data_IF_460276814649
#
_entry.id   IF_460276814649
#
_cell.length_a   1.000
_cell.length_b   1.000
_cell.length_c   1.000
_cell.angle_alpha   90.00
_cell.angle_beta   90.00
_cell.angle_gamma   90.00
#
_symmetry.space_group_name_H-M   'P 1'
#
loop_
_entity.id
_entity.type
_entity.pdbx_description
1 polymer ?
#
# COMPACT_ATOMS: atom_id res chain seq x y z
N UNK A 1 25.83 0.75 -29.61
CA UNK A 1 24.68 1.47 -29.63
C UNK A 1 24.37 0.71 -31.03
N UNK A 2 23.61 -0.28 -31.15
CA UNK A 2 23.04 -0.85 -32.41
C UNK A 2 22.18 0.09 -33.54
N UNK A 3 22.37 0.35 -34.42
CA UNK A 3 21.40 0.87 -35.32
C UNK A 3 19.72 0.23 -35.19
N UNK A 4 19.47 -1.26 -34.83
CA UNK A 4 18.05 -1.26 -34.69
C UNK A 4 17.77 -1.10 -32.94
N UNK A 5 18.63 -1.10 -31.87
CA UNK A 5 18.40 -0.60 -30.91
C UNK A 5 18.08 1.35 -31.19
N UNK A 6 18.69 1.59 -31.53
CA UNK A 6 18.69 3.69 -32.27
C UNK A 6 16.75 3.88 -32.72
N UNK A 7 16.82 2.67 -34.08
CA UNK A 7 15.36 2.60 -34.59
C UNK A 7 14.50 2.22 -33.86
N UNK A 8 15.03 1.47 -32.63
CA UNK A 8 13.49 0.92 -31.40
C UNK A 8 13.31 2.27 -30.71
N UNK A 9 14.47 2.91 -30.16
CA UNK A 9 13.86 3.83 -29.10
C UNK A 9 13.66 4.94 -29.55
N UNK A 10 14.26 5.34 -30.76
CA UNK A 10 13.38 6.04 -31.92
C UNK A 10 11.79 5.77 -32.17
N UNK A 11 11.32 4.99 -31.94
CA UNK A 11 9.83 4.84 -32.66
C UNK A 11 8.84 4.32 -31.19
N UNK A 12 9.99 3.91 -29.94
CA UNK A 12 8.95 4.08 -28.80
C UNK A 12 9.44 5.79 -28.01
N UNK A 13 10.05 6.09 -28.37
CA UNK A 13 9.58 7.73 -27.74
C UNK A 13 8.65 8.41 -28.36
N UNK A 14 8.63 8.24 -29.75
CA UNK A 14 6.96 8.86 -30.13
C UNK A 14 5.95 8.15 -30.26
N UNK A 15 5.71 6.72 -30.41
CA UNK A 15 4.30 6.21 -29.94
C UNK A 15 3.92 6.15 -28.54
N UNK A 16 4.71 6.75 -27.70
CA UNK A 16 4.48 6.49 -26.00
C UNK A 16 3.61 7.88 -25.86
N UNK A 17 4.46 9.20 -26.22
CA UNK A 17 4.03 10.60 -25.99
C UNK A 17 2.84 11.06 -26.77
N UNK A 18 1.94 9.93 -27.68
CA UNK A 18 1.23 9.75 -28.59
C UNK A 18 -0.38 9.92 -27.97
N UNK A 19 -0.33 9.62 -26.84
CA UNK A 19 -1.33 10.01 -25.82
C UNK A 19 -1.08 10.60 -24.78
N UNK A 20 -0.34 11.36 -24.81
CA UNK A 20 0.39 12.71 -23.78
C UNK A 20 -1.01 13.49 -23.51
N UNK A 21 -2.29 13.72 -21.99
CA UNK A 21 -3.13 14.32 -22.36
C UNK A 21 -3.03 15.86 -22.42
N UNK A 22 -1.79 16.53 -22.46
CA UNK A 22 -2.06 17.60 -23.66
C UNK A 22 -2.30 18.02 -24.85
N UNK A 23 -2.15 16.63 -25.59
CA UNK A 23 -2.85 16.99 -27.15
C UNK A 23 -4.25 16.93 -27.32
N UNK A 24 -5.10 16.80 -26.48
CA UNK A 24 -6.73 16.82 -26.19
C UNK A 24 -6.80 18.27 -26.24
N UNK A 25 -5.84 19.13 -25.59
CA UNK A 25 -6.15 20.92 -25.04
C UNK A 25 -6.36 21.51 -26.48
N UNK A 26 -6.36 22.94 -26.40
CA UNK A 26 -6.37 23.74 -27.22
C UNK A 26 -5.44 24.01 -27.83
N UNK A 27 -4.59 24.33 -29.23
CA UNK A 27 -3.39 24.48 -29.69
C UNK A 27 -2.58 25.47 -29.08
N UNK A 28 -3.40 26.90 -28.32
CA UNK A 28 -3.22 27.59 -27.55
C UNK A 28 -2.68 27.40 -26.32
N UNK A 29 -3.44 26.60 -26.00
CA UNK A 29 -2.91 25.81 -24.90
C UNK A 29 -1.75 24.82 -24.28
N UNK A 30 -1.79 24.31 -25.61
CA UNK A 30 -0.38 23.26 -26.06
C UNK A 30 0.55 23.93 -26.66
N UNK A 31 0.72 25.02 -26.82
CA UNK A 31 1.91 26.45 -27.17
C UNK A 31 2.35 26.94 -25.48
N UNK A 32 1.26 27.26 -25.36
CA UNK A 32 1.59 27.89 -23.42
C UNK A 32 2.24 26.61 -22.89
N UNK A 33 1.93 25.68 -23.16
CA UNK A 33 2.16 24.10 -21.85
C UNK A 33 4.25 24.37 -22.69
N UNK A 34 4.48 23.69 -23.76
CA UNK A 34 5.51 23.92 -24.00
C UNK A 34 6.64 24.92 -23.69
N UNK A 35 5.69 26.90 -23.82
CA UNK A 35 6.62 27.84 -23.45
C UNK A 35 6.66 28.04 -21.74
N UNK A 36 5.88 27.20 -21.21
CA UNK A 36 6.35 26.55 -19.62
C UNK A 36 7.55 25.72 -19.96
N UNK A 37 8.06 25.23 -20.41
CA UNK A 37 8.89 23.95 -20.31
C UNK A 37 10.23 24.79 -20.65
N UNK A 38 10.00 25.53 -21.91
CA UNK A 38 10.83 26.56 -22.54
C UNK A 38 11.43 27.41 -21.99
N UNK A 39 10.85 27.57 -20.21
CA UNK A 39 11.16 28.74 -19.66
C UNK A 39 12.28 28.26 -18.82
N UNK A 40 12.00 26.58 -18.24
CA UNK A 40 13.00 26.01 -17.46
C UNK A 40 14.34 25.68 -18.26
N UNK A 41 14.65 25.13 -19.90
CA UNK A 41 15.51 24.64 -20.50
C UNK A 41 16.28 25.70 -20.72
N UNK A 42 15.94 27.28 -20.43
CA UNK A 42 16.94 28.25 -20.54
C UNK A 42 16.98 28.65 -19.01
N UNK A 43 16.88 28.07 -17.65
CA UNK A 43 17.31 28.73 -16.49
C UNK A 43 18.21 28.94 -16.63
N UNK A 44 19.21 28.39 -16.64
CA UNK A 44 20.92 28.21 -16.33
C UNK A 44 21.56 29.51 -17.11
N UNK A 45 21.19 29.67 -18.57
CA UNK A 45 21.47 31.06 -19.06
C UNK A 45 21.68 29.71 -20.70
N UNK A 46 22.31 28.44 -20.55
CA UNK A 46 22.09 27.68 -21.54
C UNK A 46 21.22 26.82 -22.37
N UNK A 47 21.15 26.00 -23.28
CA UNK A 47 20.27 25.74 -23.78
C UNK A 47 20.67 24.37 -24.60
N UNK A 48 20.70 23.05 -24.24
CA UNK A 48 21.31 21.79 -24.27
C UNK A 48 20.58 21.22 -25.13
N UNK A 49 21.08 20.44 -26.13
CA UNK A 49 20.44 19.43 -27.21
C UNK A 49 19.49 18.45 -27.22
N UNK A 50 19.54 17.82 -25.31
CA UNK A 50 18.97 17.12 -25.19
C UNK A 50 18.14 17.02 -24.62
N UNK A 51 17.51 18.42 -23.84
CA UNK A 51 16.48 19.22 -23.39
C UNK A 51 15.28 19.54 -24.79
N UNK A 52 16.42 20.22 -26.00
CA UNK A 52 15.51 20.64 -27.24
C UNK A 52 14.79 19.38 -27.63
N UNK A 53 15.67 18.02 -27.96
CA UNK A 53 15.15 16.81 -27.92
C UNK A 53 14.12 16.23 -27.65
N UNK A 54 14.03 16.59 -25.80
CA UNK A 54 12.59 16.38 -25.01
C UNK A 54 11.60 17.57 -25.64
N UNK A 55 11.66 18.77 -25.79
CA UNK A 55 10.36 19.49 -26.38
C UNK A 55 10.31 18.71 -27.97
N UNK A 56 11.21 18.48 -28.40
CA UNK A 56 10.91 17.91 -30.52
C UNK A 56 9.89 16.59 -29.90
N UNK A 57 10.41 15.83 -28.87
CA UNK A 57 9.06 14.70 -28.79
C UNK A 57 7.92 15.01 -28.57
N UNK A 58 7.97 15.72 -27.55
CA UNK A 58 6.30 16.87 -27.12
C UNK A 58 5.78 17.32 -28.34
N UNK A 59 6.56 18.43 -29.58
CA UNK A 59 5.62 19.03 -29.70
C UNK A 59 5.32 17.69 -31.30
N UNK A 60 6.20 16.68 -31.74
CA UNK A 60 5.71 15.60 -32.52
C UNK A 60 4.59 15.23 -31.98
N UNK A 61 4.74 14.70 -30.67
CA UNK A 61 3.28 13.91 -29.88
C UNK A 61 1.93 15.00 -29.69
N UNK A 62 2.17 15.97 -29.94
CA UNK A 62 1.10 16.76 -30.05
C UNK A 62 0.62 17.50 -31.16
N UNK A 63 1.09 16.62 -32.49
CA UNK A 63 0.97 16.70 -33.88
C UNK A 63 1.08 18.31 -34.42
N UNK A 64 2.02 18.75 -33.87
CA UNK A 64 2.48 20.43 -33.83
C UNK A 64 3.40 20.29 -35.30
N UNK A 65 4.09 21.36 -35.97
CA UNK A 65 4.65 21.37 -36.86
C UNK A 65 5.98 22.10 -35.88
N UNK A 66 6.89 21.13 -36.62
CA UNK A 66 8.75 21.25 -36.36
C UNK A 66 9.26 23.03 -35.62
N UNK A 67 8.54 23.60 -36.73
CA UNK A 67 8.99 25.58 -36.84
C UNK A 67 8.96 25.78 -35.36
N UNK A 68 7.28 24.85 -34.28
CA UNK A 68 7.24 25.32 -33.40
C UNK A 68 8.62 25.33 -32.88
N UNK A 69 9.60 24.57 -32.53
CA UNK A 69 10.76 24.29 -31.80
C UNK A 69 11.66 25.65 -31.72
N UNK A 70 11.69 25.74 -33.02
CA UNK A 70 12.39 27.42 -33.25
C UNK A 70 11.86 28.72 -32.33
N UNK A 71 10.50 28.62 -32.16
CA UNK A 71 9.79 29.26 -31.38
C UNK A 71 9.90 29.55 -29.87
N UNK A 72 9.81 28.18 -29.93
CA UNK A 72 10.11 27.99 -27.93
C UNK A 72 11.29 28.50 -28.03
N UNK A 73 12.43 27.99 -28.52
CA UNK A 73 13.95 28.58 -28.35
C UNK A 73 14.00 29.71 -28.19
N UNK A 74 13.73 30.45 -28.97
CA UNK A 74 13.44 32.04 -29.10
C UNK A 74 12.42 32.61 -27.80
N UNK A 75 11.71 31.98 -27.93
CA UNK A 75 10.67 32.55 -26.59
C UNK A 75 11.40 31.86 -25.19
N UNK A 76 12.09 31.23 -25.29
CA UNK A 76 13.26 30.62 -23.79
C UNK A 76 14.93 31.61 -23.99
N UNK A 77 15.00 32.10 -24.93
CA UNK A 77 15.94 32.92 -25.03
C UNK A 77 15.48 34.56 -24.45
N UNK A 78 14.27 34.94 -24.95
CA UNK A 78 13.74 36.42 -24.95
C UNK A 78 12.02 36.24 -24.50
N UNK A 79 12.01 35.46 -22.89
CA UNK A 79 10.51 34.89 -22.49
C UNK A 79 10.26 36.53 -22.08
N UNK A 80 8.65 36.57 -22.82
CA UNK A 80 7.65 37.82 -22.50
C UNK A 80 6.70 37.87 -21.19
N UNK A 81 6.62 38.71 -20.69
CA UNK A 81 6.00 38.54 -19.32
C UNK A 81 4.70 38.44 -19.63
N UNK A 82 4.05 38.51 -20.72
CA UNK A 82 2.23 38.40 -20.94
C UNK A 82 2.04 36.89 -21.11
N UNK A 83 3.00 36.23 -21.79
CA UNK A 83 2.99 34.69 -22.01
C UNK A 83 3.02 34.44 -20.68
N UNK A 84 3.67 34.38 -19.89
CA UNK A 84 4.19 33.89 -19.08
C UNK A 84 3.41 33.84 -18.09
N UNK A 85 2.88 35.02 -18.21
CA UNK A 85 1.27 35.35 -17.00
C UNK A 85 0.23 34.57 -17.38
N UNK A 86 -0.04 34.28 -18.55
CA UNK A 86 -1.29 33.42 -19.32
C UNK A 86 -0.95 31.89 -19.02
N UNK A 87 0.43 31.59 -19.31
CA UNK A 87 0.73 30.30 -18.80
C UNK A 87 0.14 29.96 -17.04
N UNK A 88 0.61 30.60 -16.17
CA UNK A 88 0.54 30.45 -14.73
C UNK A 88 -1.64 30.56 -14.88
N UNK A 89 -2.02 31.19 -15.17
CA UNK A 89 -3.38 31.71 -15.46
C UNK A 89 -3.96 30.97 -15.92
N UNK A 90 -3.90 29.69 -16.80
CA UNK A 90 -4.32 28.61 -17.93
C UNK A 90 -3.88 27.42 -16.67
N UNK A 91 -2.87 27.29 -16.30
CA UNK A 91 -2.58 25.87 -15.57
C UNK A 91 -2.62 26.13 -13.86
N UNK A 92 -2.30 27.21 -13.69
CA UNK A 92 -2.61 27.21 -11.77
C UNK A 92 -3.77 26.15 -11.65
N UNK A 93 -4.09 25.55 -10.15
CA UNK A 93 -4.56 24.57 -9.54
C UNK A 93 -5.28 23.60 -10.57
N UNK A 94 -4.99 23.53 -11.49
CA UNK A 94 -5.05 22.43 -12.47
C UNK A 94 -4.33 21.57 -11.76
N UNK A 95 -5.09 20.35 -12.36
CA UNK A 95 -4.38 18.46 -12.54
C UNK A 95 -3.31 18.68 -12.99
N UNK A 96 -3.12 19.13 -14.21
CA UNK A 96 -2.29 19.12 -15.63
C UNK A 96 -1.25 19.78 -15.39
N UNK A 97 -1.36 20.69 -13.79
CA UNK A 97 0.01 21.20 -13.69
C UNK A 97 0.81 20.22 -12.40
N UNK A 98 0.21 18.96 -12.17
CA UNK A 98 1.13 17.94 -12.09
C UNK A 98 2.10 16.93 -12.80
N UNK A 99 1.43 16.58 -13.92
CA UNK A 99 1.99 16.34 -15.54
C UNK A 99 3.09 17.10 -15.75
N UNK A 100 2.72 18.76 -15.42
CA UNK A 100 3.77 19.94 -16.36
C UNK A 100 5.28 19.77 -15.74
N UNK A 101 4.75 19.68 -14.26
CA UNK A 101 6.09 19.52 -12.76
C UNK A 101 6.81 18.09 -13.40
N UNK A 102 6.62 16.94 -13.59
CA UNK A 102 6.87 15.88 -13.96
C UNK A 102 7.90 15.97 -15.49
N UNK A 103 6.81 16.23 -16.49
CA UNK A 103 8.08 16.85 -17.80
C UNK A 103 9.33 17.82 -17.85
N UNK A 104 8.92 18.50 -16.64
CA UNK A 104 9.67 19.30 -16.77
C UNK A 104 10.99 18.68 -15.49
N UNK A 105 11.17 18.09 -14.81
CA UNK A 105 11.75 17.00 -14.36
C UNK A 105 12.40 16.03 -15.19
N UNK A 106 11.86 15.40 -16.37
CA UNK A 106 12.17 14.56 -17.29
C UNK A 106 13.50 15.06 -18.09
N UNK A 107 12.82 16.47 -18.36
CA UNK A 107 13.71 17.30 -19.54
C UNK A 107 14.87 17.73 -18.60
N UNK A 108 15.05 18.41 -17.21
CA UNK A 108 16.18 19.14 -17.00
C UNK A 108 17.37 17.89 -16.37
N UNK A 109 16.84 16.51 -16.37
CA UNK A 109 17.69 15.52 -15.98
C UNK A 109 17.81 14.30 -16.92
N UNK A 110 17.76 14.68 -18.30
CA UNK A 110 18.06 13.61 -19.62
C UNK A 110 19.80 13.79 -19.04
N UNK A 111 20.12 14.64 -19.03
CA UNK A 111 21.90 14.94 -18.72
C UNK A 111 22.75 14.42 -17.65
N UNK A 112 21.79 13.70 -16.71
CA UNK A 112 21.92 12.99 -15.55
C UNK A 112 22.83 14.57 -14.64
N UNK A 113 23.00 15.71 -14.95
CA UNK A 113 23.77 17.06 -14.32
C UNK A 113 22.78 17.59 -14.27
N UNK A 114 22.72 17.86 -12.56
CA UNK A 114 21.60 18.50 -12.17
C UNK A 114 22.40 19.99 -11.49
N UNK A 115 21.14 20.64 -12.40
CA UNK A 115 21.43 22.30 -12.54
C UNK A 115 20.76 22.97 -11.34
N UNK A 116 21.33 23.68 -10.09
CA UNK A 116 20.53 24.25 -8.90
C UNK A 116 19.71 25.33 -8.99
N UNK A 117 20.07 26.10 -10.55
CA UNK A 117 19.31 26.96 -11.03
C UNK A 117 17.61 26.75 -11.72
N UNK A 118 18.06 25.59 -12.16
CA UNK A 118 16.54 24.84 -13.29
C UNK A 118 16.37 24.17 -11.96
N UNK A 119 16.37 23.59 -10.45
CA UNK A 119 15.62 23.23 -10.09
C UNK A 119 15.12 24.71 -9.10
N UNK A 120 16.06 25.88 -9.09
CA UNK A 120 15.21 27.24 -8.06
C UNK A 120 13.92 27.08 -9.23
N UNK A 121 14.10 27.77 -10.49
CA UNK A 121 13.05 27.62 -11.42
C UNK A 121 12.02 26.69 -11.59
N UNK A 122 11.89 25.33 -11.45
CA UNK A 122 11.37 24.49 -11.00
C UNK A 122 10.15 24.53 -10.02
N UNK A 123 10.66 25.13 -8.97
CA UNK A 123 10.10 25.28 -7.56
C UNK A 123 9.76 26.26 -7.34
N UNK A 124 9.74 27.43 -8.29
CA UNK A 124 9.29 28.80 -8.38
C UNK A 124 8.03 28.63 -8.98
N UNK A 125 7.78 27.77 -10.23
CA UNK A 125 6.93 27.61 -11.07
C UNK A 125 6.04 26.28 -10.04
N UNK A 126 6.54 25.17 -9.81
CA UNK A 126 5.32 24.30 -8.94
C UNK A 126 4.49 25.71 -7.60
N UNK A 127 5.32 26.09 -7.25
CA UNK A 127 4.78 27.50 -6.19
C UNK A 127 3.62 28.21 -6.61
N UNK A 128 4.08 28.71 -7.92
CA UNK A 128 3.61 29.74 -8.91
C UNK A 128 1.90 29.17 -9.25
N UNK A 129 2.21 27.41 -9.36
CA UNK A 129 0.77 27.00 -10.19
C UNK A 129 0.27 26.07 -8.94
N UNK A 130 0.89 26.68 -7.53
CA UNK A 130 0.07 26.18 -6.42
C UNK A 130 -0.23 24.78 -6.17
N UNK A 131 0.73 23.99 -6.81
CA UNK A 131 1.13 22.56 -6.09
C UNK A 131 1.24 22.12 -4.94
N UNK A 132 0.36 21.34 -4.41
CA UNK A 132 0.38 21.20 -2.95
C UNK A 132 1.88 20.80 -2.91
N UNK A 133 2.79 21.14 -1.71
CA UNK A 133 4.33 20.86 -1.30
C UNK A 133 4.29 19.12 -1.28
N UNK A 134 3.15 18.48 -0.19
CA UNK A 134 3.35 16.82 -0.64
C UNK A 134 3.47 16.68 -2.13
N UNK A 135 2.27 17.10 -3.04
CA UNK A 135 2.00 16.41 -4.12
C UNK A 135 3.67 16.91 -5.00
N UNK A 136 4.38 17.62 -4.70
CA UNK A 136 5.67 17.84 -5.57
C UNK A 136 6.44 16.99 -5.64
N UNK A 137 6.65 16.72 -3.66
CA UNK A 137 7.81 15.27 -3.05
C UNK A 137 7.21 14.09 -4.23
N UNK A 138 6.05 13.64 -4.06
CA UNK A 138 5.05 12.65 -4.78
C UNK A 138 5.63 12.52 -6.30
N UNK A 139 5.39 13.39 -6.74
CA UNK A 139 6.26 13.86 -8.49
C UNK A 139 7.26 13.38 -8.54
N UNK A 140 8.36 13.78 -7.69
CA UNK A 140 9.46 13.99 -7.62
C UNK A 140 10.37 12.31 -7.04
N UNK A 141 9.18 11.73 -6.39
CA UNK A 141 9.53 10.45 -5.86
C UNK A 141 9.24 9.28 -7.18
N UNK A 142 7.96 9.76 -7.90
CA UNK A 142 7.64 8.70 -8.80
C UNK A 142 8.72 9.16 -10.25
N UNK A 143 9.18 10.18 -10.25
CA UNK A 143 10.04 10.46 -11.29
C UNK A 143 11.17 9.43 -10.92
N UNK A 144 11.98 9.33 -9.79
CA UNK A 144 12.90 8.61 -9.33
C UNK A 144 12.73 7.35 -9.58
N UNK A 145 11.55 6.69 -9.50
CA UNK A 145 11.16 5.86 -9.50
C UNK A 145 10.90 4.88 -11.08
N UNK A 146 10.52 6.01 -11.89
CA UNK A 146 10.63 5.58 -13.40
C UNK A 146 11.75 5.31 -13.68
N UNK A 147 12.71 6.74 -13.78
CA UNK A 147 13.97 6.76 -14.04
C UNK A 147 14.95 5.46 -13.90
N UNK A 148 14.55 5.06 -11.92
CA UNK A 148 15.46 3.58 -11.72
C UNK A 148 15.05 2.07 -12.47
N UNK A 149 13.66 2.28 -13.20
CA UNK A 149 13.11 1.11 -13.38
C UNK A 149 11.98 0.59 -12.09
N UNK A 150 12.53 1.62 -11.28
CA UNK A 150 11.62 0.69 -10.18
C UNK A 150 9.87 0.49 -10.19
N UNK A 151 9.10 -0.32 -10.63
CA UNK A 151 8.36 -0.30 -11.07
C UNK A 151 6.86 -0.56 -10.16
N UNK A 152 7.39 -1.43 -8.78
CA UNK A 152 7.09 -1.79 -8.00
C UNK A 152 6.35 -0.85 -7.02
N UNK A 153 7.74 0.48 -6.56
CA UNK A 153 7.40 1.37 -6.47
C UNK A 153 6.58 2.59 -6.67
N UNK A 154 6.45 2.53 -8.24
CA UNK A 154 5.68 3.34 -9.45
C UNK A 154 4.66 3.13 -8.80
N UNK A 155 3.95 1.86 -8.64
CA UNK A 155 2.82 1.78 -8.88
C UNK A 155 1.80 2.14 -7.63
N UNK A 156 2.30 2.15 -6.25
CA UNK A 156 1.82 3.35 -5.45
C UNK A 156 1.42 4.36 -5.65
N UNK A 157 2.00 5.26 -6.80
CA UNK A 157 1.50 6.55 -6.82
C UNK A 157 0.62 6.47 -8.45
N UNK A 158 0.21 5.01 -9.07
CA UNK A 158 -1.06 4.61 -9.89
C UNK A 158 -1.71 4.12 -9.39
N UNK A 159 -1.93 3.77 -8.41
CA UNK A 159 -2.88 3.24 -6.93
C UNK A 159 -2.95 4.15 -6.09
N UNK A 160 -2.74 5.82 -6.09
CA UNK A 160 -3.45 6.30 -4.99
C UNK A 160 -3.86 7.50 -5.60
N UNK A 161 -5.11 7.94 -5.35
CA UNK A 161 -5.60 9.39 -5.61
C UNK A 161 -4.70 10.58 -5.38
N UNK A 162 -3.74 9.92 -5.19
CA UNK A 162 -2.34 11.36 -5.06
C UNK A 162 -1.63 11.84 -6.12
N UNK A 163 -1.71 11.05 -7.24
CA UNK A 163 -1.42 11.59 -8.30
C UNK A 163 -2.76 11.31 -9.20
N UNK A 164 -3.16 11.97 -10.36
CA UNK A 164 -4.16 10.85 -11.23
C UNK A 164 -3.20 10.05 -12.11
N UNK A 165 -3.65 9.13 -12.52
CA UNK A 165 -3.29 7.85 -12.99
C UNK A 165 -3.43 8.08 -14.64
N UNK A 166 -4.38 8.61 -14.81
CA UNK A 166 -4.79 8.94 -16.65
C UNK A 166 -3.49 9.62 -17.46
N UNK A 167 -3.12 10.70 -16.32
CA UNK A 167 -2.32 11.48 -16.83
C UNK A 167 -0.77 11.05 -17.07
N UNK A 168 -0.63 9.87 -16.26
CA UNK A 168 1.08 9.35 -16.23
C UNK A 168 0.82 7.79 -16.86
N UNK A 169 -0.42 7.52 -17.75
CA UNK A 169 -0.50 6.24 -18.44
C UNK A 169 0.07 6.43 -19.62
N UNK A 170 0.73 7.51 -19.96
CA UNK A 170 1.95 7.20 -21.47
C UNK A 170 2.97 7.16 -21.07
N UNK A 171 3.08 6.96 -19.77
CA UNK A 171 5.03 6.64 -19.20
C UNK A 171 4.82 5.45 -19.10
N UNK A 172 3.91 4.57 -18.89
CA UNK A 172 3.77 3.37 -18.68
C UNK A 172 4.02 2.58 -19.86
N UNK A 173 3.14 3.36 -21.06
CA UNK A 173 2.98 2.79 -22.62
C UNK A 173 4.77 3.21 -22.79
N UNK A 174 5.41 4.42 -22.61
CA UNK A 174 6.62 4.09 -23.33
C UNK A 174 7.90 3.41 -22.56
N UNK A 175 7.57 2.76 -21.45
CA UNK A 175 8.21 1.51 -21.24
C UNK A 175 7.70 -0.40 -21.74
N UNK A 176 6.82 0.28 -21.91
CA UNK A 176 5.84 -0.94 -22.58
C UNK A 176 5.49 -1.93 -21.56
N UNK A 177 4.82 -1.19 -20.61
CA UNK A 177 4.62 -1.82 -19.86
C UNK A 177 2.96 -1.64 -19.19
N UNK A 178 2.52 -2.55 -19.29
CA UNK A 178 0.66 -2.75 -18.89
C UNK A 178 0.58 -2.54 -17.53
N UNK A 179 -0.72 -1.15 -17.25
CA UNK A 179 -0.82 -0.92 -16.25
C UNK A 179 -1.13 -1.83 -15.14
N UNK A 180 -2.10 -2.54 -15.66
CA UNK A 180 -2.55 -3.39 -14.54
C UNK A 180 -1.75 -4.72 -14.35
N UNK A 181 -0.73 -4.70 -14.87
CA UNK A 181 0.38 -5.57 -14.87
C UNK A 181 1.50 -5.04 -13.90
N UNK A 182 1.23 -3.78 -13.78
CA UNK A 182 1.95 -3.09 -12.75
C UNK A 182 1.23 -3.15 -11.47
N UNK A 183 0.78 -3.14 -11.75
CA UNK A 183 -0.46 -2.87 -10.47
C UNK A 183 -0.80 -4.28 -9.71
N UNK A 184 -0.63 -5.38 -11.16
CA UNK A 184 -0.73 -6.38 -10.20
C UNK A 184 0.55 -7.19 -9.47
N UNK A 185 1.68 -6.80 -10.08
CA UNK A 185 2.81 -7.12 -9.52
C UNK A 185 3.10 -6.26 -7.85
N UNK A 186 2.72 -5.18 -7.92
CA UNK A 186 3.00 -4.27 -6.52
C UNK A 186 1.59 -4.66 -5.70
N UNK A 187 0.86 -5.19 -5.85
CA UNK A 187 0.00 -6.24 -5.00
C UNK A 187 0.66 -7.28 -4.58
N UNK A 188 1.39 -7.91 -5.21
CA UNK A 188 2.47 -9.24 -4.76
C UNK A 188 3.42 -8.58 -3.81
N UNK A 189 4.06 -7.52 -4.58
CA UNK A 189 5.22 -7.23 -3.38
C UNK A 189 4.95 -7.02 -2.12
N UNK A 190 3.64 -5.84 -2.26
CA UNK A 190 2.76 -5.21 -0.81
C UNK A 190 2.69 -6.37 0.04
N UNK A 191 1.84 -7.49 -0.16
CA UNK A 191 1.76 -8.91 0.31
C UNK A 191 3.53 -9.20 1.15
N UNK A 192 4.55 -9.69 0.21
CA UNK A 192 5.56 -9.93 0.77
C UNK A 192 6.11 -9.17 1.63
N UNK A 193 5.74 -7.65 1.70
CA UNK A 193 6.79 -6.57 2.58
C UNK A 193 5.63 -6.80 4.12
N UNK A 194 4.54 -6.75 3.72
CA UNK A 194 3.42 -6.92 5.32
C UNK A 194 3.92 -8.09 5.58
N UNK A 195 3.90 -9.37 5.09
CA UNK A 195 4.35 -10.50 5.48
C UNK A 195 5.43 -10.52 5.92
N UNK A 196 6.39 -9.92 6.05
CA UNK A 196 8.12 -10.14 6.13
C UNK A 196 7.62 -8.81 7.81
N UNK A 197 7.05 -7.31 7.40
CA UNK A 197 6.39 -6.68 8.80
C UNK A 197 6.14 -7.81 9.97
N UNK A 198 5.32 -8.24 8.96
CA UNK A 198 4.52 -9.30 10.62
C UNK A 198 5.08 -10.32 10.98
N UNK A 199 6.17 -10.86 10.21
CA UNK A 199 7.35 -11.80 10.83
C UNK A 199 7.90 -11.11 11.58
N UNK A 200 8.52 -10.01 11.57
CA UNK A 200 9.71 -9.62 12.17
C UNK A 200 9.48 -9.21 13.44
N UNK A 201 7.87 -8.79 13.55
CA UNK A 201 7.45 -8.07 14.76
C UNK A 201 7.38 -9.75 15.71
N UNK A 202 6.80 -10.91 14.98
CA UNK A 202 5.94 -11.54 15.73
C UNK A 202 7.82 -12.97 16.39
N UNK A 203 8.72 -12.69 15.50
CA UNK A 203 9.87 -12.95 15.60
C UNK A 203 9.77 -15.01 15.89
N UNK A 204 9.36 -16.17 15.09
CA UNK A 204 8.96 -17.13 14.98
C UNK A 204 10.00 -17.91 16.01
N UNK A 205 11.52 -17.13 15.52
CA UNK A 205 12.64 -17.84 15.84
C UNK A 205 12.71 -17.98 17.28
N UNK A 206 11.86 -17.37 18.21
CA UNK A 206 12.33 -17.14 19.35
C UNK A 206 11.22 -18.38 20.16
N UNK A 207 10.37 -18.88 19.07
CA UNK A 207 9.36 -19.61 19.78
C UNK A 207 9.77 -20.95 19.64
N UNK A 208 10.01 -21.80 21.02
CA UNK A 208 10.30 -23.09 21.20
C UNK A 208 9.03 -23.73 20.50
N UNK A 209 9.33 -25.15 19.69
CA UNK A 209 8.49 -26.42 19.16
C UNK A 209 8.35 -27.34 20.21
N UNK A 210 7.62 -28.28 20.44
CA UNK A 210 7.39 -29.59 20.98
C UNK A 210 6.33 -30.29 20.28
N UNK A 211 6.75 -31.66 19.96
CA UNK A 211 6.01 -32.75 19.48
C UNK A 211 4.22 -32.49 20.35
N UNK A 212 3.79 -32.46 19.23
CA UNK A 212 1.99 -32.58 19.67
C UNK A 212 1.65 -33.49 20.51
N UNK A 213 0.66 -33.50 21.35
CA UNK A 213 0.17 -34.48 22.61
C UNK A 213 -0.75 -34.19 23.25
N UNK A 214 -2.09 -35.61 22.84
CA UNK A 214 -2.75 -35.15 23.80
C UNK A 214 -3.36 -36.49 24.97
N UNK A 215 -3.65 -35.67 26.07
CA UNK A 215 -3.30 -36.71 27.07
C UNK A 215 -4.08 -38.14 26.91
N UNK A 216 -4.47 -38.56 26.44
CA UNK A 216 -5.02 -40.07 26.12
C UNK A 216 -4.37 -41.08 25.18
N UNK A 217 -2.80 -40.19 24.61
CA UNK A 217 -2.37 -40.65 23.56
C UNK A 217 -3.15 -41.17 22.37
N UNK A 218 -4.14 -40.60 22.06
CA UNK A 218 -4.78 -41.02 20.78
C UNK A 218 -3.69 -40.44 19.71
N UNK A 219 -3.73 -41.55 18.51
CA UNK A 219 -3.00 -41.46 17.61
C UNK A 219 -3.31 -39.91 16.81
N UNK A 220 -2.03 -39.34 16.95
CA UNK A 220 -1.54 -37.53 16.24
C UNK A 220 -1.74 -38.58 14.75
N UNK A 221 -2.70 -37.56 13.93
CA UNK A 221 -2.91 -37.25 12.33
C UNK A 221 -1.36 -37.32 12.25
N UNK A 222 -0.45 -38.22 11.22
CA UNK A 222 0.87 -38.19 10.44
C UNK A 222 1.46 -36.43 10.03
N UNK A 223 0.62 -36.21 9.82
CA UNK A 223 0.54 -34.51 9.28
C UNK A 223 0.87 -33.58 10.17
N UNK A 224 0.13 -33.90 12.01
CA UNK A 224 0.37 -33.26 12.75
C UNK A 224 1.77 -33.35 13.15
N UNK A 225 2.87 -32.41 13.31
CA UNK A 225 4.47 -32.74 13.76
C UNK A 225 4.17 -31.84 15.44
N UNK A 226 4.53 -30.80 15.52
CA UNK A 226 4.74 -29.52 16.60
C UNK A 226 3.81 -29.02 16.70
N UNK A 227 3.78 -28.07 17.74
CA UNK A 227 3.27 -26.87 18.56
C UNK A 227 4.15 -25.69 19.49
N UNK A 228 3.87 -24.52 19.02
CA UNK A 228 4.60 -23.96 19.91
C UNK A 228 4.32 -23.81 21.62
N UNK A 229 5.19 -23.74 22.31
CA UNK A 229 5.20 -23.96 23.80
C UNK A 229 4.73 -23.22 24.44
N UNK A 230 4.08 -21.90 24.01
CA UNK A 230 3.59 -20.10 24.16
C UNK A 230 2.65 -19.85 22.89
N UNK A 231 2.18 -19.10 23.81
CA UNK A 231 1.12 -18.64 22.93
C UNK A 231 1.80 -17.40 22.00
N UNK A 232 1.38 -16.86 20.57
CA UNK A 232 1.59 -15.68 20.17
C UNK A 232 1.32 -14.42 21.20
N UNK A 233 2.77 -14.01 21.78
CA UNK A 233 2.33 -12.85 22.31
C UNK A 233 2.18 -11.55 21.85
N UNK A 234 2.06 -11.17 20.58
CA UNK A 234 1.90 -10.19 20.17
C UNK A 234 0.44 -10.22 18.91
N UNK A 235 -0.54 -9.64 19.23
CA UNK A 235 -1.79 -9.43 18.19
C UNK A 235 -0.96 -9.00 16.47
N UNK A 236 -1.95 -9.92 15.01
CA UNK A 236 -1.18 -9.75 14.41
C UNK A 236 -0.87 -8.85 13.86
N UNK A 237 -2.50 -8.26 14.20
CA UNK A 237 -3.00 -6.68 13.48
C UNK A 237 -2.97 -5.73 14.76
N UNK A 238 -1.33 -5.03 14.66
CA UNK A 238 -0.98 -3.53 14.98
C UNK A 238 -1.93 -2.44 14.89
N UNK A 239 -1.51 -1.52 15.76
CA UNK A 239 -1.84 0.08 15.54
C UNK A 239 -0.53 0.21 14.53
N UNK A 240 0.38 0.21 14.53
CA UNK A 240 0.72 0.29 13.06
C UNK A 240 0.18 0.28 11.83
N UNK A 241 0.36 -1.12 11.50
CA UNK A 241 -1.03 -2.05 10.26
C UNK A 241 -2.29 -1.03 9.86
N UNK A 242 -2.64 -0.29 11.11
CA UNK A 242 -4.72 0.18 10.87
C UNK A 242 -3.39 1.58 10.33
N UNK A 243 -2.37 2.32 11.14
CA UNK A 243 -2.42 3.42 10.70
C UNK A 243 -1.72 3.30 9.18
N UNK A 244 -1.16 2.74 9.00
CA UNK A 244 -0.53 2.87 7.02
C UNK A 244 -1.54 2.19 6.39
N UNK A 245 -2.59 1.24 6.74
CA UNK A 245 -3.63 0.81 6.24
C UNK A 245 -4.86 2.00 6.20
N UNK A 246 -5.36 3.07 6.96
CA UNK A 246 -5.89 4.08 7.15
C UNK A 246 -5.48 5.62 6.66
N UNK A 247 -4.11 5.53 6.87
CA UNK A 247 -3.48 7.13 6.42
C UNK A 247 -3.70 6.98 4.73
N UNK A 248 -3.20 5.70 4.28
CA UNK A 248 -3.32 5.65 2.84
C UNK A 248 -5.32 5.80 2.06
N UNK A 249 -5.85 5.43 2.85
CA UNK A 249 -7.51 5.82 2.62
C UNK A 249 -7.69 6.94 2.84
N UNK A 250 -6.69 7.70 3.67
CA UNK A 250 -7.30 9.33 3.99
C UNK A 250 -6.92 10.02 3.43
N UNK A 251 -5.63 9.43 2.55
CA UNK A 251 -4.72 9.94 1.37
C UNK A 251 -5.37 10.29 0.26
N UNK A 252 -6.50 9.14 -0.19
CA UNK A 252 -6.83 8.62 -1.00
C UNK A 252 -8.38 9.45 -0.90
N UNK A 253 -9.00 10.31 -0.28
CA UNK A 253 -9.83 10.92 0.04
C UNK A 253 -11.71 9.80 0.30
N UNK A 254 -10.66 8.26 0.46
CA UNK A 254 -11.45 7.22 0.68
C UNK A 254 -12.24 7.21 1.97
N UNK A 255 -11.74 7.79 3.37
CA UNK A 255 -12.06 8.17 4.32
C UNK A 255 -11.89 9.82 4.63
N UNK A 256 -13.24 9.86 5.22
CA UNK A 256 -13.40 11.11 6.34
C UNK A 256 -13.03 11.14 7.65
N UNK A 257 -12.61 11.99 8.63
CA UNK A 257 -12.42 11.98 9.95
C UNK A 257 -13.17 12.90 10.36
N UNK A 258 -14.10 12.43 11.43
CA UNK A 258 -14.62 13.31 11.90
C UNK A 258 -14.54 12.79 13.42
N UNK A 259 -14.39 14.04 14.46
CA UNK A 259 -14.51 13.31 16.01
C UNK A 259 -13.82 11.98 16.48
N UNK A 260 -12.91 11.56 15.83
CA UNK A 260 -12.50 10.65 16.22
C UNK A 260 -12.76 9.32 15.33
N UNK A 261 -13.73 9.47 14.66
CA UNK A 261 -14.55 8.36 13.85
C UNK A 261 -13.71 8.47 12.38
N UNK A 262 -13.59 7.23 11.54
CA UNK A 262 -13.10 7.34 10.32
C UNK A 262 -14.70 6.63 9.69
N UNK A 263 -15.38 7.91 8.84
CA UNK A 263 -16.25 6.97 7.63
C UNK A 263 -15.79 7.26 6.41
N UNK A 264 -16.14 6.47 5.51
CA UNK A 264 -15.81 5.48 4.23
C UNK A 264 -16.99 6.71 2.79
N UNK A 265 -16.78 7.43 2.21
CA UNK A 265 -17.24 8.16 1.13
C UNK A 265 -18.05 9.55 1.93
N UNK A 266 -18.94 9.35 1.31
CA UNK A 266 -20.01 10.51 1.78
C UNK A 266 -20.19 10.59 2.79
N UNK A 267 -19.51 10.33 4.14
CA UNK A 267 -19.49 10.49 5.49
C UNK A 267 -20.61 9.49 6.25
N UNK A 268 -21.15 8.86 5.77
CA UNK A 268 -22.45 8.05 6.20
C UNK A 268 -22.50 6.37 7.03
N UNK A 269 -21.50 5.82 6.39
CA UNK A 269 -20.88 4.46 6.78
C UNK A 269 -19.37 4.64 7.82
N UNK A 270 -19.48 3.89 8.63
CA UNK A 270 -18.69 3.82 9.92
C UNK A 270 -17.63 2.78 9.53
N UNK A 271 -16.76 3.23 9.14
CA UNK A 271 -15.36 2.45 8.96
C UNK A 271 -14.44 1.94 9.84
N UNK A 272 -14.28 2.63 10.70
CA UNK A 272 -13.71 2.28 11.90
C UNK A 272 -13.75 3.57 12.96
N UNK A 273 -13.72 3.27 14.55
CA UNK A 273 -13.58 4.25 15.61
C UNK A 273 -11.87 4.38 16.15
N UNK A 274 -10.92 5.72 15.43
CA UNK A 274 -9.50 6.00 15.88
C UNK A 274 -9.37 5.40 17.26
N UNK A 275 -10.15 5.35 17.94
CA UNK A 275 -9.64 4.84 19.43
C UNK A 275 -9.23 3.41 19.75
N UNK A 276 -11.10 2.56 18.58
CA UNK A 276 -10.40 1.18 19.21
C UNK A 276 -9.45 0.72 18.35
N UNK A 277 -8.65 1.59 17.41
CA UNK A 277 -7.48 1.42 16.21
C UNK A 277 -5.97 1.82 17.49
N UNK A 278 -5.92 2.43 18.39
CA UNK A 278 -5.15 3.28 19.22
C UNK A 278 -4.30 4.18 18.47
N UNK A 279 -5.59 4.79 17.52
CA UNK A 279 -4.70 6.19 16.70
C UNK A 279 -5.59 6.89 17.03
N UNK A 280 -4.94 8.11 16.62
CA UNK A 280 -5.40 10.13 16.59
C UNK A 280 -4.89 10.61 15.58
N UNK A 281 -5.72 11.54 15.32
CA UNK A 281 -5.59 12.27 13.86
C UNK A 281 -5.56 13.70 14.21
N UNK A 282 -4.39 14.23 13.56
CA UNK A 282 -4.02 15.70 13.65
C UNK A 282 -4.48 16.01 11.84
N UNK A 283 -5.51 17.02 12.22
CA UNK A 283 -6.07 17.88 11.22
C UNK A 283 -6.30 18.24 10.64
N UNK A 284 -4.48 19.37 11.07
CA UNK A 284 -3.86 20.69 10.84
C UNK A 284 -2.59 19.96 9.12
N UNK A 285 -2.30 18.52 9.80
CA UNK A 285 -1.59 18.18 9.11
C UNK A 285 -1.52 17.01 7.99
N UNK A 286 -3.36 16.83 8.03
CA UNK A 286 -4.10 15.43 7.97
C UNK A 286 -3.42 14.27 8.33
N UNK A 287 -2.91 13.95 9.15
CA UNK A 287 -2.26 12.57 9.49
C UNK A 287 -2.28 12.16 10.37
N UNK A 288 -2.21 10.70 10.68
CA UNK A 288 -2.80 9.90 11.42
C UNK A 288 -1.34 9.55 12.24
N UNK A 289 -1.59 8.84 13.64
CA UNK A 289 -0.93 8.40 14.63
C UNK A 289 -1.03 7.45 15.76
N UNK A 290 0.15 6.71 16.31
CA UNK A 290 -0.48 5.84 17.46
C UNK A 290 -0.47 6.59 18.62
N UNK A 291 -1.36 6.36 19.34
CA UNK A 291 -1.49 6.57 20.38
C UNK A 291 -0.73 6.19 21.62
N UNK A 292 0.79 7.58 21.77
CA UNK A 292 1.48 6.94 22.63
C UNK A 292 1.25 6.87 24.06
N UNK A 293 -0.01 7.25 24.74
CA UNK A 293 -0.37 6.35 26.32
C UNK A 293 -0.43 5.30 26.22
N UNK A 294 -0.99 4.56 25.02
CA UNK A 294 -1.47 3.20 25.10
C UNK A 294 -0.25 2.10 25.17
N UNK A 295 1.03 2.57 24.53
CA UNK A 295 2.50 1.55 24.76
C UNK A 295 3.02 1.91 25.78
N UNK A 296 2.34 3.00 26.85
CA UNK A 296 2.85 2.40 28.54
C UNK A 296 1.89 1.28 29.13
N UNK A 297 0.70 1.40 28.85
CA UNK A 297 -0.62 0.41 29.66
C UNK A 297 -0.22 -1.11 28.66
N UNK A 298 -0.08 -1.23 28.25
CA UNK A 298 0.33 -2.98 27.60
C UNK A 298 1.44 -3.81 28.41
N UNK A 299 1.95 -3.34 29.28
CA UNK A 299 2.80 -4.06 30.06
C UNK A 299 2.69 -5.32 30.82
N UNK A 300 0.92 -4.70 31.54
CA UNK A 300 0.73 -5.50 33.04
C UNK A 300 -0.45 -6.27 33.15
N UNK A 301 -1.49 -5.86 31.94
CA UNK A 301 -3.07 -6.41 32.09
C UNK A 301 -3.64 -6.82 30.49
N UNK A 302 -2.97 -7.56 29.65
CA UNK A 302 -3.68 -8.12 28.51
C UNK A 302 -4.92 -8.98 28.67
N UNK A 303 -5.76 -8.38 29.28
CA UNK A 303 -7.48 -9.00 29.52
C UNK A 303 -8.07 -8.65 28.10
N UNK A 304 -8.21 -9.60 27.21
CA UNK A 304 -8.46 -9.33 25.62
C UNK A 304 -10.13 -7.87 25.87
N UNK A 305 -10.13 -6.78 25.66
CA UNK A 305 -11.32 -6.12 25.16
C UNK A 305 -11.07 -6.65 23.70
N UNK A 306 -12.26 -7.65 23.44
CA UNK A 306 -12.69 -7.47 22.28
C UNK A 306 -12.88 -6.21 21.54
N UNK A 307 -11.90 -5.87 20.45
CA UNK A 307 -12.14 -4.72 19.84
C UNK A 307 -13.32 -5.14 19.02
N UNK A 308 -14.21 -3.86 18.53
CA UNK A 308 -14.84 -4.39 17.79
C UNK A 308 -14.42 -3.18 16.63
N UNK A 309 -14.21 -4.05 15.20
CA UNK A 309 -13.69 -3.86 14.01
C UNK A 309 -15.04 -3.71 13.02
N UNK A 310 -15.23 -2.72 12.33
CA UNK A 310 -16.25 -2.87 11.02
C UNK A 310 -16.15 -3.85 10.33
N UNK A 311 -17.41 -4.47 9.74
CA UNK A 311 -17.42 -5.53 8.35
C UNK A 311 -16.26 -4.56 7.19
N UNK A 312 -16.12 -3.92 7.11
CA UNK A 312 -15.43 -2.78 6.14
C UNK A 312 -14.21 -2.91 6.08
N UNK A 313 -13.63 -2.47 7.49
CA UNK A 313 -12.68 -2.89 7.66
C UNK A 313 -11.81 -4.45 7.50
N UNK A 314 -12.60 -5.33 8.53
CA UNK A 314 -12.07 -6.23 8.46
C UNK A 314 -11.86 -7.26 6.85
N UNK A 315 -12.86 -6.90 5.72
CA UNK A 315 -13.11 -7.20 4.17
C UNK A 315 -11.45 -6.70 4.16
N UNK A 316 -11.35 -5.55 4.34
CA UNK A 316 -10.26 -4.84 3.77
C UNK A 316 -8.82 -5.37 4.23
N UNK A 317 -8.87 -5.59 5.77
CA UNK A 317 -7.50 -6.49 5.91
C UNK A 317 -7.55 -8.28 5.64
N UNK A 318 -8.87 -8.46 5.16
CA UNK A 318 -8.81 -9.68 4.70
C UNK A 318 -8.35 -9.61 3.47
N UNK A 319 -9.19 -8.82 2.65
CA UNK A 319 -8.15 -8.54 0.82
C UNK A 319 -6.67 -8.63 0.97
N UNK A 320 -6.06 -8.25 2.19
CA UNK A 320 -4.52 -7.96 2.39
C UNK A 320 -4.38 -9.60 2.21
N UNK A 321 -5.16 -10.93 2.50
CA UNK A 321 -4.40 -12.09 2.41
C UNK A 321 -5.02 -13.26 1.80
N UNK A 322 -5.89 -12.91 0.78
CA UNK A 322 -6.67 -13.16 -0.68
C UNK A 322 -8.43 -13.02 -0.63
N UNK A 323 -8.42 -12.58 -1.72
CA UNK A 323 -10.27 -13.02 -1.52
C UNK A 323 -10.94 -13.76 -1.14
N UNK A 324 -10.77 -14.90 -1.09
CA UNK A 324 -11.64 -16.03 -0.79
C UNK A 324 -11.68 -16.39 1.17
N UNK A 325 -11.31 -15.08 1.47
CA UNK A 325 -11.00 -15.61 2.87
C UNK A 325 -12.80 -14.67 3.68
N UNK A 326 -13.59 -16.17 4.10
CA UNK A 326 -14.72 -15.22 4.94
C UNK A 326 -14.52 -15.27 6.45
N UNK A 327 -14.48 -14.15 6.63
CA UNK A 327 -13.76 -13.67 8.45
C UNK A 327 -15.16 -14.33 9.28
N UNK A 328 -16.09 -14.87 8.89
CA UNK A 328 -17.24 -15.72 10.04
C UNK A 328 -16.78 -17.06 10.08
N UNK A 329 -15.64 -17.27 8.99
CA UNK A 329 -15.96 -19.09 9.10
C UNK A 329 -14.81 -19.31 9.85
N UNK A 330 -14.60 -19.96 10.98
CA UNK A 330 -13.75 -19.89 11.29
C UNK A 330 -12.30 -20.66 11.29
N UNK A 331 -12.35 -21.84 9.67
CA UNK A 331 -11.70 -22.53 9.54
C UNK A 331 -10.67 -21.56 8.40
N UNK A 332 -11.57 -20.73 7.89
CA UNK A 332 -10.66 -19.69 7.13
C UNK A 332 -9.15 -19.45 7.52
N UNK A 333 -8.88 -19.29 9.02
CA UNK A 333 -8.19 -18.59 10.05
C UNK A 333 -7.01 -18.93 9.22
N UNK A 334 -6.73 -19.81 9.11
CA UNK A 334 -5.24 -21.01 8.34
C UNK A 334 -5.21 -20.84 7.00
N UNK A 335 -6.01 -20.26 5.73
CA UNK A 335 -5.91 -19.09 4.80
C UNK A 335 -4.88 -17.99 5.27
N UNK A 336 -5.25 -17.44 6.22
CA UNK A 336 -4.17 -16.26 6.68
C UNK A 336 -2.66 -17.25 7.47
N UNK A 337 -2.50 -17.73 8.43
CA UNK A 337 -1.30 -18.26 9.08
C UNK A 337 -0.40 -18.66 8.19
N UNK A 338 -1.44 -20.31 7.08
CA UNK A 338 0.01 -20.52 6.64
C UNK A 338 0.78 -20.01 5.35
N UNK A 339 0.26 -18.75 4.84
CA UNK A 339 1.08 -18.08 4.26
C UNK A 339 2.10 -17.28 4.95
N UNK A 340 1.54 -16.80 6.29
CA UNK A 340 2.55 -16.00 6.87
C UNK A 340 3.83 -16.81 7.88
N UNK A 341 3.36 -18.08 8.64
CA UNK A 341 4.49 -18.27 8.97
C UNK A 341 4.27 -19.75 9.00
N UNK A 342 3.91 -20.08 7.56
CA UNK A 342 3.67 -22.21 7.37
C UNK A 342 3.18 -22.60 8.12
N UNK A 343 2.41 -22.46 9.36
CA UNK A 343 1.50 -23.28 10.39
C UNK A 343 0.42 -23.06 10.06
N UNK A 344 -0.50 -23.56 10.74
CA UNK A 344 -2.11 -23.65 11.19
C UNK A 344 -1.93 -23.27 12.85
N UNK A 345 -3.28 -22.65 12.97
CA UNK A 345 -3.55 -22.78 14.68
C UNK A 345 -3.97 -23.86 14.54
N UNK A 346 -3.32 -24.04 16.26
CA UNK A 346 -3.84 -25.58 16.87
C UNK A 346 -5.06 -25.59 16.78
N UNK A 347 -5.37 -27.32 16.75
CA UNK A 347 -6.51 -27.97 16.40
C UNK A 347 -7.36 -28.52 17.56
N UNK A 348 -8.82 -28.52 18.16
CA UNK A 348 -9.13 -29.13 19.04
C UNK A 348 -10.17 -30.69 18.59
N UNK A 349 -9.64 -31.92 19.00
CA UNK A 349 -10.20 -33.30 18.26
C UNK A 349 -11.63 -33.15 19.18
N UNK A 350 -12.19 -34.00 18.85
CA UNK A 350 -13.61 -34.79 18.93
C UNK A 350 -12.86 -35.43 19.84
N UNK A 351 -14.08 -35.64 21.30
CA UNK A 351 -13.62 -36.64 22.72
C UNK A 351 -15.10 -37.04 23.10
N UNK A 352 -15.34 -37.86 23.19
CA UNK A 352 -16.94 -38.66 23.05
C UNK A 352 -17.58 -38.20 22.53
N UNK A 353 -19.22 -38.80 22.75
CA UNK A 353 -20.01 -38.79 21.74
C UNK A 353 -20.87 -37.65 21.39
N UNK A 354 -20.83 -36.48 22.00
CA UNK A 354 -20.91 -35.19 21.37
C UNK A 354 -20.45 -34.45 20.39
N UNK A 355 -20.42 -33.58 19.46
CA UNK A 355 -20.04 -33.31 18.53
C UNK A 355 -19.55 -31.47 19.16
N UNK A 356 -19.66 -31.71 20.29
CA UNK A 356 -19.26 -30.26 21.24
C UNK A 356 -18.41 -30.76 22.19
N UNK A 357 -18.26 -32.06 22.16
CA UNK A 357 -17.11 -32.16 23.28
C UNK A 357 -15.73 -32.25 22.90
N UNK A 358 -14.70 -31.14 23.21
CA UNK A 358 -13.32 -31.02 22.32
C UNK A 358 -12.20 -31.04 23.35
N UNK A 359 -11.35 -31.86 23.16
CA UNK A 359 -9.94 -32.44 23.55
C UNK A 359 -8.92 -31.18 23.05
N UNK A 360 -8.36 -30.77 23.67
CA UNK A 360 -7.30 -29.49 23.42
C UNK A 360 -5.64 -30.29 24.00
N UNK A 361 -5.17 -29.62 22.91
CA UNK A 361 -3.51 -30.40 22.99
C UNK A 361 -2.78 -29.55 24.03
N UNK A 362 -1.86 -30.36 24.41
CA UNK A 362 -1.74 -30.56 25.97
C UNK A 362 0.15 -30.13 26.11
N UNK A 363 0.44 -29.44 26.96
CA UNK A 363 1.95 -29.17 26.59
C UNK A 363 2.40 -29.62 28.27
N UNK A 364 2.63 -31.39 28.07
CA UNK A 364 3.14 -32.24 29.13
C UNK A 364 2.44 -32.09 30.20
N UNK A 365 1.51 -32.14 30.07
CA UNK A 365 0.08 -32.38 31.21
C UNK A 365 -0.35 -31.32 31.44
N UNK A 366 0.33 -29.78 31.55
CA UNK A 366 -0.29 -28.41 31.42
C UNK A 366 -1.28 -27.76 30.90
N UNK A 367 -2.42 -27.82 30.73
CA UNK A 367 -3.30 -27.14 30.17
C UNK A 367 -3.32 -26.21 30.01
N UNK A 368 -3.64 -25.37 29.10
CA UNK A 368 -3.38 -23.41 29.09
C UNK A 368 -4.83 -23.40 28.58
N UNK A 369 -4.74 -22.05 28.94
CA UNK A 369 -6.15 -21.37 28.44
C UNK A 369 -6.17 -20.46 26.76
N UNK A 370 -5.89 -21.40 25.94
CA UNK A 370 -6.03 -21.32 24.42
C UNK A 370 -7.25 -21.25 23.77
N UNK A 371 -7.10 -20.85 22.73
CA UNK A 371 -8.12 -20.52 21.60
C UNK A 371 -7.50 -22.16 20.51
N UNK A 372 -8.62 -22.59 20.29
CA UNK A 372 -8.67 -23.76 19.07
C UNK A 372 -9.40 -23.66 18.05
N UNK A 373 -9.46 -24.48 17.15
CA UNK A 373 -10.06 -24.66 16.04
C UNK A 373 -10.52 -26.21 16.31
N UNK A 374 -12.05 -26.14 16.50
CA UNK A 374 -12.63 -27.78 16.51
C UNK A 374 -13.06 -28.18 15.60
N UNK A 375 -13.07 -29.24 15.81
CA UNK A 375 -13.48 -30.71 14.55
C UNK A 375 -14.96 -30.17 14.07
N UNK A 376 -15.54 -29.60 14.93
CA UNK A 376 -16.88 -29.09 14.43
C UNK A 376 -16.52 -27.66 13.22
N UNK A 377 -15.36 -27.38 13.18
CA UNK A 377 -15.32 -26.12 12.49
C UNK A 377 -15.37 -24.68 13.01
N UNK A 378 -15.57 -24.82 14.74
CA UNK A 378 -16.01 -23.68 15.06
C UNK A 378 -14.30 -23.20 16.27
N UNK A 379 -14.44 -21.85 16.93
CA UNK A 379 -13.36 -21.73 18.19
C UNK A 379 -13.97 -22.25 19.05
N UNK A 380 -12.98 -22.80 20.32
CA UNK A 380 -13.26 -23.36 21.58
C UNK A 380 -11.80 -22.71 22.16
N UNK A 381 -12.15 -22.24 23.75
CA UNK A 381 -11.84 -21.64 24.44
C UNK A 381 -11.48 -22.96 25.49
N UNK A 382 -10.12 -23.05 26.48
CA UNK A 382 -10.15 -23.69 28.07
C UNK A 382 -9.96 -22.61 28.90
N UNK A 383 -10.67 -22.14 28.77
CA UNK A 383 -11.02 -21.33 30.41
C UNK A 383 -10.45 -22.01 31.68
N UNK A 384 -11.15 -23.47 31.77
CA UNK A 384 -11.11 -24.07 32.88
C UNK A 384 -9.46 -25.03 33.13
N UNK A 385 -8.60 -24.52 32.36
CA UNK A 385 -7.10 -25.41 31.76
C UNK A 385 -7.40 -26.66 31.82
N UNK A 386 -8.65 -27.45 31.46
CA UNK A 386 -9.00 -29.13 31.56
C UNK A 386 -8.71 -29.64 30.20
N UNK A 387 -8.14 -30.79 29.90
CA UNK A 387 -7.82 -31.77 28.86
C UNK A 387 -8.69 -31.68 28.20
N UNK A 388 -9.97 -31.46 28.35
CA UNK A 388 -11.17 -31.75 27.55
C UNK A 388 -12.58 -30.33 28.04
N UNK A 389 -13.31 -30.01 26.69
CA UNK A 389 -14.43 -29.65 27.69
C UNK A 389 -15.59 -30.51 26.98
N UNK A 390 -16.62 -30.92 28.06
CA UNK A 390 -17.85 -31.64 27.23
C UNK A 390 -18.98 -30.18 26.68
N UNK A 391 -20.35 -30.92 26.06
CA UNK A 391 -20.70 -30.00 25.61
C UNK A 391 -21.94 -28.95 25.98
N UNK A 392 -21.21 -28.99 27.56
CA UNK A 392 -22.51 -27.69 28.17
C UNK A 392 -21.14 -26.56 27.96
N UNK A 393 -20.13 -26.42 27.13
CA UNK A 393 -19.42 -25.43 26.75
C UNK A 393 -19.25 -25.04 25.75
N UNK A 394 -20.32 -24.18 25.43
CA UNK A 394 -20.55 -23.16 24.00
C UNK A 394 -19.05 -22.55 23.29
N UNK A 395 -19.36 -23.03 21.80
CA UNK A 395 -18.47 -22.63 20.99
C UNK A 395 -18.22 -21.07 21.45
N UNK A 396 -17.42 -20.44 20.68
CA UNK A 396 -16.71 -19.00 21.31
C UNK A 396 -17.22 -18.35 19.98
N UNK A 397 -18.21 -17.53 19.86
CA UNK A 397 -18.87 -16.59 19.01
C UNK A 397 -17.70 -15.50 18.56
N UNK A 398 -16.62 -15.72 17.94
CA UNK A 398 -15.62 -14.95 17.80
C UNK A 398 -15.30 -15.06 16.09
N UNK A 399 -15.14 -14.13 15.51
CA UNK A 399 -14.29 -13.98 14.30
C UNK A 399 -13.24 -14.54 13.48
N UNK A 400 -12.63 -14.58 12.88
CA UNK A 400 -11.01 -15.04 12.58
C UNK A 400 -10.09 -14.02 13.28
N UNK A 401 -10.57 -12.69 12.88
CA UNK A 401 -10.19 -11.39 13.50
C UNK A 401 -9.91 -11.27 15.34
N UNK A 402 -10.63 -11.75 15.61
CA UNK A 402 -10.91 -11.96 17.35
C UNK A 402 -9.68 -12.59 17.36
N UNK A 403 -9.73 -13.99 17.19
CA UNK A 403 -8.88 -14.85 17.38
C UNK A 403 -7.32 -14.65 17.30
N UNK A 404 -7.24 -13.88 15.96
CA UNK A 404 -5.96 -12.98 15.75
C UNK A 404 -5.22 -11.80 16.79
N UNK A 405 -6.13 -11.46 17.29
CA UNK A 405 -6.17 -10.38 17.94
C UNK A 405 -6.35 -10.61 19.18
N UNK A 406 -6.93 -12.09 20.01
CA UNK A 406 -6.45 -12.74 21.18
C UNK A 406 -5.35 -12.42 21.89
N UNK A 407 -4.31 -13.08 21.21
CA UNK A 407 -2.73 -13.11 21.12
C UNK A 407 -2.61 -14.86 22.35
N UNK A 408 -4.44 -15.34 22.44
CA UNK A 408 -4.09 -16.72 23.13
C UNK A 408 -4.22 -17.78 22.64
N UNK A 409 -3.67 -18.41 21.24
CA UNK A 409 -3.42 -19.33 20.61
C UNK A 409 -2.29 -19.36 20.01
N UNK A 410 -2.18 -20.97 19.91
CA UNK A 410 -0.67 -21.36 19.37
C UNK A 410 -0.95 -21.83 17.81
N UNK A 411 0.31 -21.62 17.09
CA UNK A 411 0.79 -22.33 15.83
C UNK A 411 1.27 -23.73 16.19
N UNK A 412 1.03 -24.63 14.95
CA UNK A 412 1.05 -26.14 14.89
C UNK A 412 1.18 -26.28 13.34
N UNK A 413 2.25 -26.81 13.57
CA UNK A 413 3.10 -27.02 12.22
C UNK A 413 2.35 -28.67 11.64
N UNK A 414 2.25 -28.74 10.20
CA UNK A 414 1.98 -29.11 9.21
C UNK A 414 2.94 -29.67 8.65
N UNK A 415 2.85 -31.25 8.34
CA UNK A 415 3.72 -31.85 6.92
C UNK A 415 3.33 -31.02 5.80
N UNK A 416 4.09 -31.21 4.91
CA UNK A 416 3.97 -31.02 3.99
C UNK A 416 3.15 -32.17 2.66
N UNK A 417 2.01 -31.71 2.13
CA UNK A 417 1.48 -32.66 1.26
C UNK A 417 2.14 -32.95 0.23
#
# INVERSE_FOLDING_TARGET
MDILEFLEDATKEADAFENHPIKDFSLEDQLLYLQGLALVMNADGAVHEDEKEYLRILIKSFDMDQSSLESLVEFANQPDKDTIQAFFKTYRRKPIAQLFLFDTLMMTRRDEVVHDKEMAVVNKMADQLEILKGTQKDIYDLFCFIKNKNWAESALYFSSHLLNPDHFKHLLDYHGLDMDEVLASAREFRLDRLKAAIQRKVNLEQYSWEPISYLDGSKLDPKETEITTEFLKQPLFTSELYLSLMQAKLDRGELRIEDGIAYQGSGTNVYASLKDLDLLYDQENMALYINPEILKERSDDAEGKSRKYSEELIKDITKLFGNDIDVNKPSDINKVLKPIFGSVISYGRKYGSSDFDIKFPSKQGNNINQIVLGHSGRFYNNPQRREYISSDSPALDMNIIDVLNSGRFRLMRTGKK
#
